data_IF_052637567907
#
_entry.id   IF_052637567907
#
_cell.length_a   1.000
_cell.length_b   1.000
_cell.length_c   1.000
_cell.angle_alpha   90.00
_cell.angle_beta   90.00
_cell.angle_gamma   90.00
#
_symmetry.space_group_name_H-M   'P 1'
#
loop_
_entity.id
_entity.type
_entity.pdbx_description
1 polymer ?
#
# COMPACT_ATOMS: atom_id res chain seq x y z
N UNK A 1 33.36 -4.66 -40.10
CA UNK A 1 33.00 -4.78 -38.16
C UNK A 1 32.19 -4.12 -37.77
N UNK A 2 30.73 -4.49 -37.67
CA UNK A 2 29.77 -4.11 -37.51
C UNK A 2 29.48 -3.91 -35.88
N UNK A 3 29.47 -2.67 -35.51
CA UNK A 3 28.50 -2.25 -34.23
C UNK A 3 27.46 -2.62 -33.99
N UNK A 4 27.32 -3.48 -32.86
CA UNK A 4 25.73 -3.83 -32.36
C UNK A 4 25.60 -3.00 -31.43
N UNK A 5 24.71 -1.95 -31.18
CA UNK A 5 24.25 -1.66 -30.57
C UNK A 5 23.40 -2.10 -29.59
N UNK A 6 23.67 -2.01 -27.90
CA UNK A 6 22.73 -2.30 -27.09
C UNK A 6 21.40 -1.69 -26.84
N UNK A 7 20.34 -2.71 -26.60
CA UNK A 7 19.03 -1.88 -26.82
C UNK A 7 17.97 -2.60 -25.98
N UNK A 8 17.97 -3.07 -24.96
CA UNK A 8 17.09 -3.03 -23.47
C UNK A 8 17.24 -3.38 -22.49
N UNK A 9 17.27 -2.20 -21.30
CA UNK A 9 17.02 -2.41 -20.68
C UNK A 9 15.83 -1.26 -20.63
N UNK A 10 14.52 -2.65 -20.50
CA UNK A 10 13.16 -2.42 -20.20
C UNK A 10 13.10 -1.62 -19.04
N UNK A 11 13.19 -0.77 -18.28
CA UNK A 11 13.10 0.41 -17.29
C UNK A 11 11.38 0.00 -17.23
N UNK A 12 10.46 -1.16 -16.30
CA UNK A 12 9.12 -0.82 -16.19
C UNK A 12 9.56 -0.12 -14.93
N UNK A 13 9.05 1.47 -15.38
CA UNK A 13 8.69 2.41 -14.41
C UNK A 13 7.82 2.39 -13.30
N UNK A 14 8.18 1.85 -12.76
CA UNK A 14 7.33 1.44 -11.55
C UNK A 14 6.71 2.53 -10.66
N UNK A 15 5.47 2.81 -11.31
CA UNK A 15 4.51 3.96 -10.68
C UNK A 15 4.76 4.09 -9.39
N UNK A 16 5.46 5.06 -8.64
CA UNK A 16 5.66 5.54 -7.11
C UNK A 16 4.62 6.25 -6.65
N UNK A 17 3.53 5.55 -5.80
CA UNK A 17 2.09 5.92 -5.31
C UNK A 17 2.96 6.75 -4.19
N UNK A 18 2.64 8.06 -3.65
CA UNK A 18 3.08 8.93 -2.55
C UNK A 18 1.56 8.85 -1.68
N UNK A 19 2.38 8.78 -0.58
CA UNK A 19 0.88 9.66 0.16
C UNK A 19 1.11 10.66 1.10
N UNK A 20 0.37 11.84 1.11
CA UNK A 20 0.95 12.55 2.37
C UNK A 20 0.08 12.52 3.39
N UNK A 21 0.81 12.12 4.77
CA UNK A 21 0.34 12.61 6.29
C UNK A 21 1.17 13.44 7.06
N UNK A 22 0.07 14.28 7.54
CA UNK A 22 0.59 15.67 8.37
C UNK A 22 1.36 16.73 7.02
N UNK A 23 1.57 16.32 6.18
CA UNK A 23 2.16 17.16 5.66
C UNK A 23 3.13 16.79 4.70
N UNK A 24 3.97 15.27 5.42
CA UNK A 24 4.86 14.48 5.10
C UNK A 24 4.50 13.52 4.03
N UNK A 25 5.46 13.39 2.70
CA UNK A 25 5.21 12.85 1.69
C UNK A 25 6.01 11.57 1.94
N UNK A 26 5.46 10.80 1.53
CA UNK A 26 5.63 8.88 2.08
C UNK A 26 5.35 8.21 0.59
N UNK A 27 6.45 7.56 0.10
CA UNK A 27 6.47 6.59 -1.15
C UNK A 27 6.30 5.47 -0.25
N UNK A 28 5.04 4.46 -0.98
CA UNK A 28 4.55 3.63 -0.91
C UNK A 28 4.59 2.63 -2.19
N UNK A 29 4.83 1.19 -1.56
CA UNK A 29 4.74 -0.20 -2.28
C UNK A 29 3.48 -0.03 -3.51
N UNK A 30 3.36 -0.94 -4.65
CA UNK A 30 2.25 -0.52 -5.55
C UNK A 30 1.36 -1.39 -4.02
N UNK A 31 1.57 -2.33 -3.09
CA UNK A 31 0.85 -3.26 -2.23
C UNK A 31 0.58 -2.48 -1.33
N UNK A 32 1.24 -1.91 -0.73
CA UNK A 32 0.88 -1.16 0.26
C UNK A 32 -0.26 0.38 0.17
N UNK A 33 0.41 0.89 -1.23
CA UNK A 33 -0.57 1.78 -1.55
C UNK A 33 -2.27 1.08 -2.40
N UNK A 34 -2.69 0.08 -2.68
CA UNK A 34 -3.86 -0.23 -3.02
C UNK A 34 -4.21 -0.71 -1.42
N UNK A 35 -3.20 -1.25 -0.33
CA UNK A 35 -4.31 -1.68 1.00
C UNK A 35 -4.74 -0.22 1.99
N UNK A 36 -3.83 1.13 1.64
CA UNK A 36 -4.12 2.01 2.15
C UNK A 36 -5.49 2.57 0.96
N UNK A 37 -5.86 2.34 0.35
CA UNK A 37 -7.05 3.04 -1.12
C UNK A 37 -8.56 2.45 -0.23
N UNK A 38 -8.23 0.94 -0.35
CA UNK A 38 -8.88 0.17 0.31
C UNK A 38 -9.08 0.82 1.70
N UNK A 39 -8.78 1.00 2.73
CA UNK A 39 -8.98 1.92 4.18
C UNK A 39 -9.30 3.18 3.72
N UNK A 40 -8.94 3.81 2.76
CA UNK A 40 -9.17 4.95 2.54
C UNK A 40 -10.74 6.07 2.52
N UNK A 41 -11.54 4.65 2.14
CA UNK A 41 -13.15 5.65 2.97
C UNK A 41 -13.60 5.38 4.29
N UNK A 42 -12.31 5.67 5.69
CA UNK A 42 -12.50 5.16 7.01
C UNK A 42 -13.17 4.54 7.47
N UNK A 43 -13.61 3.18 6.94
CA UNK A 43 -14.42 2.10 7.46
C UNK A 43 -13.63 1.23 7.65
N UNK A 44 -14.43 0.16 8.38
CA UNK A 44 -14.12 -1.38 8.89
C UNK A 44 -13.96 -2.44 7.83
N UNK A 45 -12.49 -2.31 7.30
CA UNK A 45 -12.07 -3.23 6.72
C UNK A 45 -11.61 -4.91 6.64
N UNK A 46 -12.79 -5.88 6.39
CA UNK A 46 -11.96 -7.11 6.85
C UNK A 46 -10.80 -7.75 5.83
N UNK A 47 -10.02 -8.95 6.66
CA UNK A 47 -9.27 -9.52 5.59
C UNK A 47 -9.63 -9.65 4.52
N UNK A 48 -10.58 -10.16 4.44
CA UNK A 48 -11.17 -10.60 3.11
C UNK A 48 -11.22 -9.52 2.20
N UNK A 49 -12.51 -8.51 2.91
CA UNK A 49 -12.40 -7.41 1.56
C UNK A 49 -10.32 -6.89 1.67
N UNK A 50 -9.97 -6.79 2.09
CA UNK A 50 -8.52 -5.92 1.87
C UNK A 50 -7.97 -6.87 0.76
N UNK A 51 -7.97 -8.65 1.22
CA UNK A 51 -7.67 -9.21 -0.13
C UNK A 51 -7.96 -9.27 -1.63
N UNK A 52 -9.42 -9.01 -1.96
CA UNK A 52 -10.13 -8.67 -2.75
C UNK A 52 -9.70 -7.30 -3.54
N UNK A 53 -9.54 -6.06 -2.53
CA UNK A 53 -9.57 -5.04 -3.06
C UNK A 53 -8.11 -4.53 -3.55
N UNK A 54 -7.32 -5.79 -2.73
CA UNK A 54 -5.79 -4.67 -2.84
C UNK A 54 -5.51 -6.00 -4.02
N UNK A 55 -5.80 -6.76 -4.13
CA UNK A 55 -5.32 -7.86 -5.12
C UNK A 55 -4.60 -8.86 -4.47
N UNK A 56 -4.93 -9.50 -3.14
CA UNK A 56 -3.48 -9.97 -2.59
C UNK A 56 -3.98 -10.95 -1.95
N UNK A 57 -4.38 -11.92 -3.53
CA UNK A 57 -4.80 -13.45 -3.02
C UNK A 57 -4.15 -14.58 -3.04
N UNK A 58 -2.28 -13.77 -3.49
CA UNK A 58 -1.40 -14.82 -3.46
C UNK A 58 -0.54 -14.78 -2.05
N UNK A 59 -1.38 -13.98 -1.00
CA UNK A 59 -0.38 -13.60 0.05
C UNK A 59 -1.04 -14.60 1.27
N UNK A 60 -0.14 -15.13 1.51
CA UNK A 60 -0.30 -15.72 3.30
C UNK A 60 -1.10 -14.41 3.96
N UNK A 61 -1.96 -14.69 4.98
CA UNK A 61 -2.44 -14.54 6.42
C UNK A 61 -1.16 -13.38 6.94
N UNK A 62 -0.25 -13.28 7.17
CA UNK A 62 1.14 -13.10 7.85
C UNK A 62 1.81 -11.83 6.67
N UNK A 63 1.54 -12.35 5.71
CA UNK A 63 1.67 -10.60 4.38
C UNK A 63 0.98 -10.34 4.41
N UNK A 64 -0.08 -10.34 4.53
CA UNK A 64 -1.15 -9.19 4.56
C UNK A 64 -1.52 -8.54 5.71
N UNK A 65 -1.38 -9.07 6.67
CA UNK A 65 -0.66 -8.09 8.24
C UNK A 65 0.76 -7.36 8.14
N UNK A 66 2.22 -8.06 7.77
CA UNK A 66 2.63 -7.71 7.39
C UNK A 66 2.74 -5.79 6.63
N UNK A 67 1.73 -6.36 5.76
CA UNK A 67 1.61 -4.77 5.01
C UNK A 67 0.94 -3.69 5.83
N UNK A 68 0.01 -4.15 6.33
CA UNK A 68 -0.68 -2.94 7.54
C UNK A 68 0.44 -2.63 8.65
N UNK A 69 1.57 -3.77 9.16
CA UNK A 69 3.02 -3.08 10.16
C UNK A 69 3.70 -1.97 8.93
N UNK A 70 3.64 -2.22 7.55
CA UNK A 70 4.43 -1.06 7.07
C UNK A 70 3.76 0.07 6.66
N UNK A 71 2.53 0.12 6.50
CA UNK A 71 1.66 1.04 6.38
C UNK A 71 1.74 2.37 8.06
N UNK A 72 1.31 1.22 9.16
CA UNK A 72 1.74 2.03 10.13
C UNK A 72 3.22 2.83 10.35
N UNK A 73 4.14 1.85 9.99
CA UNK A 73 5.40 2.57 9.99
C UNK A 73 5.57 3.77 9.05
N UNK A 74 4.85 3.41 7.73
CA UNK A 74 5.29 5.11 7.38
C UNK A 74 4.02 6.03 7.16
N UNK A 75 2.85 5.87 7.87
CA UNK A 75 1.78 6.87 7.93
C UNK A 75 1.72 7.07 9.45
N UNK A 76 2.56 6.55 10.36
CA UNK A 76 2.44 6.58 12.06
C UNK A 76 1.84 5.80 12.55
N UNK A 77 2.58 5.29 13.83
CA UNK A 77 1.83 3.64 14.37
C UNK A 77 0.23 3.67 14.55
N UNK A 78 -0.54 5.17 14.97
CA UNK A 78 -1.70 4.67 14.89
C UNK A 78 -3.00 5.48 13.92
N UNK A 79 -1.82 5.50 12.81
CA UNK A 79 -2.84 5.67 11.37
C UNK A 79 -3.69 5.01 11.34
N UNK A 80 -3.41 3.49 11.48
CA UNK A 80 -4.39 2.24 11.67
C UNK A 80 -4.90 1.77 12.53
N UNK A 81 -5.84 1.63 13.14
CA UNK A 81 -6.29 0.74 14.33
C UNK A 81 -7.11 -0.33 13.68
N UNK A 82 -6.72 -1.42 14.58
CA UNK A 82 -7.14 -2.90 14.75
C UNK A 82 -8.55 -2.74 15.38
N UNK A 83 -9.58 -2.90 14.40
CA UNK A 83 -10.65 -3.72 15.16
C UNK A 83 -10.92 -5.46 15.73
N UNK A 84 -10.69 -5.30 17.03
CA UNK A 84 -10.67 -6.80 17.58
C UNK A 84 -11.84 -7.56 16.39
N UNK A 85 -11.10 -8.86 15.77
CA UNK A 85 -12.41 -9.81 15.23
C UNK A 85 -12.66 -9.27 13.82
N UNK A 86 -12.88 -7.77 13.27
CA UNK A 86 -13.39 -6.80 12.21
C UNK A 86 -12.60 -6.83 11.35
N UNK A 87 -11.43 -6.43 11.40
CA UNK A 87 -10.25 -5.94 10.39
C UNK A 87 -9.65 -4.26 10.74
N UNK A 88 -9.47 -3.98 9.98
CA UNK A 88 -8.57 -2.33 10.12
C UNK A 88 -9.82 -1.25 9.80
N UNK A 89 -9.14 -0.38 10.12
CA UNK A 89 -9.62 1.25 9.63
C UNK A 89 -8.28 2.49 9.72
N UNK A 90 -9.31 3.03 8.45
CA UNK A 90 -7.72 4.41 8.54
C UNK A 90 -8.40 5.49 9.77
N UNK A 91 -7.52 5.67 10.87
CA UNK A 91 -8.56 7.26 11.26
C UNK A 91 -7.09 8.32 11.32
N UNK A 92 -6.46 8.31 10.61
CA UNK A 92 -5.51 9.36 10.32
C UNK A 92 -5.90 9.42 9.01
N UNK A 93 -6.24 11.43 8.50
CA UNK A 93 -6.50 12.02 7.33
C UNK A 93 -5.03 11.90 6.17
N UNK A 94 -5.31 11.22 5.43
CA UNK A 94 -4.08 10.49 4.14
C UNK A 94 -4.79 10.99 2.93
N UNK A 95 -3.82 11.92 2.40
CA UNK A 95 -4.24 12.26 0.76
C UNK A 95 -3.45 10.81 0.30
N UNK A 96 -3.62 10.45 -1.33
CA UNK A 96 -3.37 9.48 -1.86
C UNK A 96 -3.17 10.11 -3.54
N UNK A 97 -2.04 10.26 -4.05
CA UNK A 97 -1.28 10.67 -4.94
C UNK A 97 -0.36 9.53 -5.64
N UNK A 98 -0.95 9.58 -7.11
CA UNK A 98 -0.82 8.67 -8.12
C UNK A 98 0.13 9.32 -9.43
#
# INVERSE_FOLDING_TARGET
MASTSDPAVTSVVTAVVTAVVNGTAVTLSHRSAAVLEALADGTVVSREQLIRHAGLHDLSQRRCEGIIVELRKALGPDAIVNVRRRGWRLVTPVEITR
#
